data_IF_584078277813
#
_entry.id   IF_584078277813
#
_cell.length_a   1.000
_cell.length_b   1.000
_cell.length_c   1.000
_cell.angle_alpha   90.00
_cell.angle_beta   90.00
_cell.angle_gamma   90.00
#
_symmetry.space_group_name_H-M   'P 1'
#
loop_
_entity.id
_entity.type
_entity.pdbx_description
1 polymer ?
#
# COMPACT_ATOMS: atom_id res chain seq x y z
N UNK A 1 -3.11 16.50 -15.53
CA UNK A 1 -2.58 15.57 -15.06
C UNK A 1 -0.84 16.04 -15.08
N UNK A 2 -0.20 17.03 -14.42
CA UNK A 2 0.93 17.20 -15.09
C UNK A 2 1.93 17.38 -13.93
N UNK A 3 1.82 16.46 -12.66
CA UNK A 3 2.98 15.66 -12.04
C UNK A 3 2.69 14.18 -11.75
N UNK A 4 2.64 13.68 -12.69
CA UNK A 4 2.55 11.97 -12.19
C UNK A 4 3.95 11.42 -12.99
N UNK A 5 4.57 11.02 -12.68
CA UNK A 5 6.02 9.88 -12.55
C UNK A 5 5.55 8.74 -13.75
N UNK A 6 6.15 8.95 -15.46
CA UNK A 6 5.53 7.95 -16.10
C UNK A 6 7.27 7.44 -16.59
N UNK A 7 6.98 5.46 -16.92
CA UNK A 7 8.02 4.93 -17.29
C UNK A 7 8.51 5.66 -18.63
N UNK A 8 9.78 5.38 -18.82
CA UNK A 8 10.11 5.28 -20.29
C UNK A 8 9.65 4.55 -20.94
N UNK A 9 9.09 4.72 -22.30
CA UNK A 9 8.42 3.62 -23.42
C UNK A 9 9.51 3.15 -24.04
N UNK A 10 9.59 1.97 -24.57
CA UNK A 10 10.60 1.10 -25.83
C UNK A 10 11.56 0.06 -25.37
N UNK A 11 11.30 -0.69 -25.89
CA UNK A 11 12.26 -1.69 -25.51
C UNK A 11 14.04 -1.64 -25.69
N UNK A 12 14.44 -0.64 -26.33
CA UNK A 12 15.98 -0.05 -26.52
C UNK A 12 16.12 0.97 -25.68
N UNK A 13 16.26 1.07 -24.26
CA UNK A 13 16.08 2.50 -23.44
C UNK A 13 17.63 2.22 -22.89
N UNK A 14 18.23 3.04 -22.64
CA UNK A 14 19.66 3.54 -22.32
C UNK A 14 19.19 3.04 -20.84
N UNK A 15 20.63 2.36 -19.98
CA UNK A 15 21.33 2.04 -18.68
C UNK A 15 20.72 2.88 -17.81
N UNK A 16 20.20 4.00 -17.71
CA UNK A 16 20.25 4.80 -16.65
C UNK A 16 18.62 5.21 -16.77
N UNK A 17 17.55 5.17 -17.87
CA UNK A 17 16.53 4.93 -17.80
C UNK A 17 15.52 3.65 -17.58
N UNK A 18 16.26 2.77 -17.56
CA UNK A 18 16.33 1.24 -17.27
C UNK A 18 16.32 1.60 -15.62
N UNK A 19 17.15 1.99 -14.78
CA UNK A 19 17.34 1.98 -13.87
C UNK A 19 16.26 2.69 -12.65
N UNK A 20 15.68 4.17 -13.36
CA UNK A 20 14.46 5.19 -13.66
C UNK A 20 13.32 3.98 -13.18
N UNK A 21 13.20 3.23 -14.05
CA UNK A 21 11.94 2.47 -14.79
C UNK A 21 11.78 1.56 -13.01
N UNK A 22 12.55 0.82 -13.11
CA UNK A 22 13.01 -0.50 -12.30
C UNK A 22 12.79 0.50 -10.81
N UNK A 23 13.30 1.41 -10.37
CA UNK A 23 13.10 2.22 -9.25
C UNK A 23 11.65 2.83 -9.02
N UNK A 24 10.99 3.27 -9.99
CA UNK A 24 9.31 3.21 -10.41
C UNK A 24 8.59 2.41 -10.20
N UNK A 25 8.72 0.98 -10.57
CA UNK A 25 8.05 0.08 -10.75
C UNK A 25 8.48 -0.57 -9.13
N UNK A 26 9.66 -0.59 -8.30
CA UNK A 26 9.54 -0.86 -7.07
C UNK A 26 8.23 0.10 -6.07
N UNK A 27 8.70 1.55 -6.21
CA UNK A 27 8.18 2.23 -5.81
C UNK A 27 6.30 1.96 -5.37
N UNK A 28 6.34 1.85 -7.07
CA UNK A 28 4.77 1.23 -7.45
C UNK A 28 4.49 -0.02 -6.41
N UNK A 29 5.13 -0.91 -6.73
CA UNK A 29 4.98 -2.16 -6.09
C UNK A 29 4.56 -1.76 -4.32
N UNK A 30 5.61 -1.59 -3.17
CA UNK A 30 5.39 -0.83 -2.25
C UNK A 30 3.56 -0.44 -2.18
N UNK A 31 3.37 0.38 -2.36
CA UNK A 31 1.60 1.05 -2.93
C UNK A 31 0.77 0.29 -2.99
N UNK A 32 1.27 -0.24 -4.09
CA UNK A 32 0.04 -1.60 -4.89
C UNK A 32 0.01 -2.80 -3.46
N UNK A 33 1.01 -3.29 -2.84
CA UNK A 33 1.43 -4.13 -1.80
C UNK A 33 -0.05 -3.62 -0.25
N UNK A 34 0.43 -2.11 -0.01
CA UNK A 34 0.26 -1.99 1.06
C UNK A 34 -1.55 -1.35 0.81
N UNK A 35 -2.01 -1.03 -0.58
CA UNK A 35 -3.44 -0.87 -0.97
C UNK A 35 -4.30 -2.44 -0.69
N UNK A 36 -3.31 -3.25 -1.42
CA UNK A 36 -3.98 -5.20 -1.05
C UNK A 36 -3.70 -5.61 0.36
N UNK A 37 -3.25 -4.69 1.26
CA UNK A 37 -3.34 -5.13 2.63
C UNK A 37 -4.66 -4.77 3.03
N UNK A 38 -4.60 -3.08 2.53
CA UNK A 38 -6.19 -2.57 3.04
C UNK A 38 -7.27 -3.31 2.37
N UNK A 39 -7.45 -3.31 0.67
CA UNK A 39 -8.57 -3.80 0.80
C UNK A 39 -8.50 -5.20 1.17
N UNK A 40 -8.01 -6.71 1.43
CA UNK A 40 -8.10 -7.20 2.04
C UNK A 40 -8.73 -7.36 3.35
N UNK A 41 -8.20 -6.28 4.30
CA UNK A 41 -9.05 -6.56 5.75
C UNK A 41 -9.98 -6.07 5.63
N UNK A 42 -10.47 -4.74 4.97
CA UNK A 42 -11.26 -3.40 5.09
C UNK A 42 -12.31 -3.91 3.80
N UNK A 43 -13.64 -3.89 4.05
CA UNK A 43 -14.61 -4.26 3.13
C UNK A 43 -14.88 -2.97 2.49
N UNK A 44 -14.63 -1.43 3.02
CA UNK A 44 -14.90 -0.23 2.46
C UNK A 44 -13.98 -0.22 1.37
N UNK A 45 -13.04 -0.61 1.08
CA UNK A 45 -11.84 0.00 -0.03
C UNK A 45 -12.06 -1.28 -1.52
N UNK A 46 -13.19 -2.27 -1.41
CA UNK A 46 -13.60 -3.23 -2.18
C UNK A 46 -14.20 -2.68 -3.08
N UNK A 47 -15.21 -1.74 -2.32
CA UNK A 47 -16.52 -0.84 -3.07
C UNK A 47 -15.94 0.22 -3.95
N UNK A 48 -16.89 0.88 -4.64
CA UNK A 48 -16.28 2.20 -5.24
C UNK A 48 -16.54 3.01 -3.98
N UNK A 49 -15.93 4.27 -3.76
CA UNK A 49 -15.54 5.19 -2.32
C UNK A 49 -17.10 6.10 -3.29
N UNK A 50 -17.68 6.05 -2.26
CA UNK A 50 -19.13 7.57 -2.45
C UNK A 50 -19.05 8.42 -1.77
N UNK A 51 -18.16 8.29 -1.05
CA UNK A 51 -18.14 9.24 0.14
C UNK A 51 -17.37 10.76 -0.28
N UNK A 52 -16.73 11.40 0.46
CA UNK A 52 -16.38 12.83 0.03
C UNK A 52 -14.63 12.55 -0.02
N UNK A 53 -13.81 13.43 -0.84
CA UNK A 53 -12.29 13.02 -0.24
C UNK A 53 -12.32 13.35 0.92
N UNK A 54 -12.84 14.48 1.61
CA UNK A 54 -11.73 14.46 3.07
C UNK A 54 -12.33 13.77 3.77
N UNK A 55 -13.34 13.18 3.73
CA UNK A 55 -14.11 11.43 4.66
C UNK A 55 -13.33 10.28 4.60
N UNK A 56 -13.60 10.32 3.09
CA UNK A 56 -12.29 9.27 2.67
C UNK A 56 -10.67 8.76 2.90
N UNK A 57 -10.13 9.94 3.11
CA UNK A 57 -8.64 10.48 3.83
C UNK A 57 -8.59 9.91 5.21
N UNK A 58 -9.78 10.35 5.98
CA UNK A 58 -9.74 9.61 7.72
C UNK A 58 -9.79 8.70 7.73
N UNK A 59 -11.29 8.26 6.73
CA UNK A 59 -10.76 6.54 7.05
C UNK A 59 -9.66 5.79 6.44
N UNK A 60 -8.79 5.94 5.48
CA UNK A 60 -7.61 5.43 5.30
C UNK A 60 -6.58 5.83 6.29
N UNK A 61 -6.55 6.96 6.83
CA UNK A 61 -5.79 7.33 8.48
C UNK A 61 -6.02 6.31 9.56
N UNK A 62 -8.22 6.09 9.55
CA UNK A 62 -8.26 5.26 10.56
C UNK A 62 -7.86 3.86 10.54
N UNK A 63 -7.95 3.31 9.29
CA UNK A 63 -7.65 1.94 9.05
C UNK A 63 -6.32 2.20 9.05
N UNK A 64 -5.31 2.75 9.01
CA UNK A 64 -3.52 2.51 9.33
C UNK A 64 -3.63 2.15 10.52
N UNK A 65 -4.07 3.20 11.58
CA UNK A 65 -3.85 3.34 12.86
C UNK A 65 -4.73 1.82 13.17
N UNK A 66 -5.74 1.16 13.15
CA UNK A 66 -5.98 0.17 13.35
C UNK A 66 -5.60 -0.94 12.83
N UNK A 67 -4.70 -1.05 11.74
CA UNK A 67 -4.18 -2.05 10.92
C UNK A 67 -2.60 -2.56 12.12
N UNK A 68 -2.31 -1.17 12.52
CA UNK A 68 -0.83 -1.47 13.53
C UNK A 68 -1.13 -1.53 14.70
N UNK A 69 -2.46 -1.72 15.47
CA UNK A 69 -2.88 -1.50 16.58
C UNK A 69 -3.11 -3.36 16.27
N UNK A 70 -3.82 -3.61 15.60
CA UNK A 70 -4.18 -5.37 15.45
C UNK A 70 -2.66 -6.01 15.32
N UNK A 71 -1.84 -5.56 14.03
CA UNK A 71 -0.60 -6.36 13.98
C UNK A 71 0.10 -6.47 15.62
N UNK A 72 0.21 -5.16 16.62
CA UNK A 72 0.56 -5.20 17.34
C UNK A 72 -0.35 -6.37 18.37
N UNK A 73 -1.12 -6.52 18.50
CA UNK A 73 -2.16 -7.46 19.68
C UNK A 73 -1.46 -8.79 18.92
N UNK A 74 -1.41 -9.07 17.53
CA UNK A 74 -1.14 -10.41 17.45
C UNK A 74 0.31 -10.67 17.58
N UNK A 75 1.40 -10.51 17.10
CA UNK A 75 2.52 -10.29 17.19
C UNK A 75 3.14 -10.29 18.99
N UNK A 76 2.31 -9.86 19.97
CA UNK A 76 2.32 -10.14 21.78
C UNK A 76 1.72 -11.26 21.93
N UNK A 77 0.62 -12.16 20.90
CA UNK A 77 0.66 -13.89 21.44
C UNK A 77 1.12 -14.58 20.90
N UNK A 78 1.77 -14.38 19.54
CA UNK A 78 2.78 -15.95 19.45
C UNK A 78 3.42 -15.29 20.07
N UNK A 79 3.96 -14.60 20.48
CA UNK A 79 5.47 -14.64 22.23
C UNK A 79 4.64 -15.65 23.52
N UNK A 80 3.57 -16.14 23.63
CA UNK A 80 2.75 -16.75 24.79
C UNK A 80 2.35 -17.94 24.19
N UNK A 81 2.91 -18.86 23.58
CA UNK A 81 2.71 -20.17 23.76
C UNK A 81 4.30 -20.76 24.61
N UNK A 82 3.50 -21.18 25.35
CA UNK A 82 4.04 -22.06 27.00
C UNK A 82 4.85 -22.45 25.56
N UNK A 83 6.27 -23.16 25.57
CA UNK A 83 7.13 -23.80 24.98
C UNK A 83 6.69 -25.07 26.07
N UNK A 84 6.15 -26.65 25.70
CA UNK A 84 5.79 -27.58 26.24
C UNK A 84 7.04 -28.16 26.21
#
# INVERSE_FOLDING_TARGET
>A
MDNLLRPFLGRQITRERRLFNYRLSRARLVVECAFGILSSQWRMFRRVITTSPEVTELCVKAACVLHNFLRRKTIGRTSRTPVE
#
